data_IF_157542111634
#
_entry.id   IF_157542111634
#
_cell.length_a   1.000
_cell.length_b   1.000
_cell.length_c   1.000
_cell.angle_alpha   90.00
_cell.angle_beta   90.00
_cell.angle_gamma   90.00
#
_symmetry.space_group_name_H-M   'P 1'
#
loop_
_entity.id
_entity.type
_entity.pdbx_description
1 polymer ?
#
# COMPACT_ATOMS: atom_id res chain seq x y z
N UNK A 1 18.35 26.08 7.60
CA UNK A 1 17.84 25.64 6.20
C UNK A 1 17.07 26.70 5.67
N UNK A 2 16.79 26.69 4.08
CA UNK A 2 16.22 27.70 3.63
C UNK A 2 14.60 26.91 3.58
N UNK A 3 13.61 27.55 3.80
CA UNK A 3 12.24 27.03 3.81
C UNK A 3 11.59 27.02 2.33
N UNK A 4 12.68 26.96 1.34
CA UNK A 4 11.91 27.64 0.16
C UNK A 4 12.35 26.52 -0.86
N UNK A 5 13.50 25.79 -0.60
CA UNK A 5 13.28 24.20 -1.44
C UNK A 5 12.20 23.53 -1.16
N UNK A 6 11.07 23.33 -1.57
CA UNK A 6 10.25 22.43 -2.06
C UNK A 6 11.31 21.52 -2.74
N UNK A 7 11.31 20.64 -2.10
CA UNK A 7 12.01 19.13 -2.20
C UNK A 7 10.88 18.34 -3.38
N UNK A 8 11.55 18.41 -5.00
CA UNK A 8 10.39 17.68 -5.53
C UNK A 8 9.70 16.77 -5.38
N UNK A 9 8.67 16.30 -4.74
CA UNK A 9 7.93 14.88 -4.49
C UNK A 9 7.51 14.07 -6.04
N UNK A 10 8.94 13.09 -6.29
CA UNK A 10 8.22 12.51 -7.09
C UNK A 10 7.44 11.31 -7.32
N UNK A 11 6.79 11.14 -6.34
CA UNK A 11 5.66 10.42 -5.90
C UNK A 11 4.32 11.36 -5.58
N UNK A 12 3.91 12.48 -5.99
CA UNK A 12 3.09 13.20 -5.49
C UNK A 12 1.65 12.78 -6.39
N UNK A 13 1.88 11.83 -7.51
CA UNK A 13 0.51 11.50 -8.57
C UNK A 13 -0.27 10.54 -7.40
N UNK A 14 0.74 9.70 -6.30
CA UNK A 14 0.34 8.69 -5.53
C UNK A 14 0.18 9.51 -4.62
N UNK A 15 0.87 10.12 -3.79
CA UNK A 15 0.29 11.14 -2.82
C UNK A 15 -1.67 11.52 -2.87
N UNK A 16 -1.28 12.14 -3.88
CA UNK A 16 -3.17 12.53 -4.07
C UNK A 16 -4.02 12.28 -4.30
N UNK A 17 -3.31 10.90 -5.22
CA UNK A 17 -4.90 9.60 -5.51
C UNK A 17 -4.85 9.14 -4.14
N UNK A 18 -3.88 8.56 -3.78
CA UNK A 18 -3.73 8.03 -2.01
C UNK A 18 -4.29 8.86 -0.94
N UNK A 19 -4.24 9.92 -0.30
CA UNK A 19 -4.40 10.71 0.43
C UNK A 19 -4.99 12.12 0.60
N UNK A 20 -4.37 13.43 -0.93
CA UNK A 20 -4.63 14.54 -0.43
C UNK A 20 -6.07 14.81 -0.47
N UNK A 21 -6.72 14.10 -2.05
CA UNK A 21 -7.91 14.00 -2.08
C UNK A 21 -9.15 13.88 -1.13
N UNK A 22 -8.86 13.03 -0.07
CA UNK A 22 -9.91 12.71 0.96
C UNK A 22 -9.72 13.66 1.92
N UNK A 23 -8.70 14.81 2.33
CA UNK A 23 -9.15 15.36 2.72
C UNK A 23 -9.91 17.09 2.70
N UNK A 24 -10.31 16.97 1.35
CA UNK A 24 -11.42 18.30 1.37
C UNK A 24 -12.66 17.75 1.93
N UNK A 25 -12.77 19.10 2.78
CA UNK A 25 -13.92 18.87 3.34
C UNK A 25 -15.10 18.33 2.21
N UNK A 26 -15.73 19.06 1.26
CA UNK A 26 -16.48 17.92 0.30
C UNK A 26 -16.35 16.62 0.26
N UNK A 27 -15.37 16.18 -0.16
CA UNK A 27 -14.68 14.47 -0.11
C UNK A 27 -15.27 13.95 1.33
N UNK A 28 -14.73 14.42 2.05
CA UNK A 28 -15.40 14.04 3.68
C UNK A 28 -16.96 13.97 3.87
N UNK A 29 -17.23 15.33 3.48
CA UNK A 29 -19.09 14.79 3.47
C UNK A 29 -19.53 13.61 2.77
N UNK A 30 -18.87 13.55 1.13
CA UNK A 30 -19.24 12.72 0.55
C UNK A 30 -19.33 11.18 1.15
N UNK A 31 -17.84 10.84 1.69
CA UNK A 31 -17.59 9.60 2.47
C UNK A 31 -18.50 9.35 3.49
N UNK A 32 -18.55 10.18 4.23
CA UNK A 32 -19.76 10.01 5.45
C UNK A 32 -21.05 9.85 5.34
N UNK A 33 -21.09 10.02 3.87
CA UNK A 33 -23.28 10.33 3.37
C UNK A 33 -23.09 8.72 2.62
N UNK A 34 -21.83 8.34 2.07
CA UNK A 34 -21.84 6.83 1.59
C UNK A 34 -21.81 5.59 2.26
N UNK A 35 -20.77 6.34 3.74
CA UNK A 35 -20.74 5.29 4.56
C UNK A 35 -22.14 5.07 5.55
N UNK A 36 -22.76 6.03 5.38
CA UNK A 36 -23.71 5.56 6.25
C UNK A 36 -25.02 4.67 5.15
N UNK A 37 -25.14 5.17 4.12
CA UNK A 37 -25.94 4.28 3.18
C UNK A 37 -25.73 3.18 3.09
N UNK A 38 -24.08 2.70 2.99
CA UNK A 38 -23.71 1.22 2.85
C UNK A 38 -23.52 0.61 3.79
N UNK A 39 -23.77 1.15 5.20
CA UNK A 39 -24.02 0.25 6.43
C UNK A 39 -25.33 0.05 6.22
N UNK A 40 -26.82 1.21 6.27
CA UNK A 40 -27.50 0.42 5.90
C UNK A 40 -28.03 -0.62 5.19
N UNK A 41 -27.19 -0.22 3.82
CA UNK A 41 -27.56 -1.47 3.17
C UNK A 41 -26.76 -3.02 3.34
N UNK A 42 -25.92 -2.60 4.02
CA UNK A 42 -25.08 -4.13 4.51
C UNK A 42 -26.05 -4.83 6.10
N UNK A 43 -26.33 -4.25 6.47
CA UNK A 43 -27.43 -4.43 7.73
C UNK A 43 -29.00 -5.25 7.22
N UNK A 44 -28.99 -4.23 6.12
CA UNK A 44 -30.72 -4.71 5.39
C UNK A 44 -30.30 -6.36 4.36
N UNK A 45 -28.61 -6.42 3.75
CA UNK A 45 -29.11 -7.53 3.25
C UNK A 45 -28.24 -8.64 3.82
N UNK A 46 -27.78 -8.76 5.05
CA UNK A 46 -27.35 -9.25 6.44
C UNK A 46 -28.55 -9.58 6.55
N UNK A 47 -29.73 -8.88 7.02
CA UNK A 47 -30.97 -9.60 7.71
C UNK A 47 -31.61 -10.21 6.33
N UNK A 48 -31.64 -9.79 5.60
CA UNK A 48 -32.12 -10.79 4.32
C UNK A 48 -31.27 -11.93 4.05
N UNK A 49 -30.30 -12.06 4.20
CA UNK A 49 -29.73 -13.57 4.55
C UNK A 49 -30.02 -14.19 5.37
N UNK A 50 -30.19 -13.85 6.59
CA UNK A 50 -30.42 -14.80 7.69
C UNK A 50 -32.12 -14.97 7.86
N UNK A 51 -32.72 -14.61 6.79
CA UNK A 51 -34.17 -15.17 6.58
C UNK A 51 -34.69 -16.17 5.76
N UNK A 52 -33.52 -15.54 4.73
CA UNK A 52 -34.04 -16.65 3.43
C UNK A 52 -32.78 -17.44 3.17
N UNK A 53 -32.02 -18.47 3.79
CA UNK A 53 -30.64 -19.11 3.83
C UNK A 53 -30.40 -19.67 2.05
N UNK A 54 -30.04 -18.88 1.09
CA UNK A 54 -29.86 -19.98 0.24
C UNK A 54 -28.62 -19.50 -0.55
N UNK A 55 -28.04 -21.12 -0.68
CA UNK A 55 -26.66 -20.54 -1.67
C UNK A 55 -26.89 -20.24 -3.01
N UNK A 56 -27.92 -20.46 -3.96
CA UNK A 56 -27.74 -19.38 -4.64
C UNK A 56 -28.15 -17.88 -4.73
N UNK A 57 -28.33 -17.28 -3.18
CA UNK A 57 -28.86 -15.88 -3.31
C UNK A 57 -27.02 -15.54 -2.74
N UNK A 58 -26.21 -16.52 -1.82
CA UNK A 58 -25.40 -15.86 -1.95
C UNK A 58 -24.30 -15.96 -3.15
N UNK A 59 -24.02 -16.64 -3.85
CA UNK A 59 -23.55 -16.67 -4.68
C UNK A 59 -24.27 -15.46 -5.82
N UNK A 60 -24.70 -14.92 -6.13
CA UNK A 60 -25.83 -14.11 -6.79
C UNK A 60 -25.14 -13.03 -6.15
N UNK A 61 -25.63 -12.59 -4.79
CA UNK A 61 -25.45 -10.88 -3.97
C UNK A 61 -24.53 -10.99 -3.20
N UNK A 62 -23.20 -12.10 -2.77
CA UNK A 62 -22.79 -12.28 -1.77
C UNK A 62 -21.02 -10.86 -2.35
N UNK A 63 -20.96 -11.26 -3.89
CA UNK A 63 -20.06 -10.86 -4.30
C UNK A 63 -19.86 -9.06 -4.19
N UNK A 64 -20.83 -8.43 -4.20
CA UNK A 64 -21.12 -7.21 -4.11
C UNK A 64 -21.31 -7.05 -2.32
N UNK A 65 -22.01 -7.14 -1.93
CA UNK A 65 -22.18 -7.06 -0.23
C UNK A 65 -20.53 -7.19 0.29
N UNK A 66 -19.63 -8.80 -0.02
CA UNK A 66 -18.27 -8.78 0.22
C UNK A 66 -17.51 -7.21 -0.04
N UNK A 67 -17.61 -6.78 -1.44
CA UNK A 67 -17.00 -5.30 -1.69
C UNK A 67 -17.66 -4.32 -0.67
N UNK A 68 -18.83 -4.20 -0.79
CA UNK A 68 -19.67 -2.85 0.34
C UNK A 68 -18.93 -3.63 1.66
N UNK A 69 -18.53 -4.28 2.50
CA UNK A 69 -17.78 -4.67 3.71
C UNK A 69 -16.40 -3.81 3.28
N UNK A 70 -15.41 -4.59 2.47
CA UNK A 70 -14.24 -3.50 2.64
C UNK A 70 -14.61 -2.47 2.53
N UNK A 71 -15.37 -1.71 1.30
CA UNK A 71 -15.27 -0.52 1.30
C UNK A 71 -15.87 0.61 2.23
N UNK A 72 -16.73 -0.43 2.97
CA UNK A 72 -17.03 0.68 4.25
C UNK A 72 -16.00 0.69 5.33
N UNK A 73 -15.35 -0.41 5.15
CA UNK A 73 -14.26 0.02 6.52
C UNK A 73 -13.17 0.66 5.87
N UNK A 74 -12.82 0.56 4.51
CA UNK A 74 -12.14 1.71 3.92
C UNK A 74 -12.39 3.06 3.79
N UNK A 75 -13.77 3.40 3.91
CA UNK A 75 -14.10 5.58 4.44
C UNK A 75 -14.05 4.80 5.96
N UNK A 76 -14.33 4.25 6.60
CA UNK A 76 -14.13 5.06 8.06
C UNK A 76 -12.82 4.94 8.31
N UNK A 77 -11.73 3.83 7.77
CA UNK A 77 -9.95 4.24 8.07
C UNK A 77 -9.75 6.22 7.27
N UNK A 78 -10.27 6.20 6.54
CA UNK A 78 -9.62 7.39 5.09
C UNK A 78 -10.85 8.36 6.12
N UNK A 79 -11.52 8.06 7.13
CA UNK A 79 -12.49 9.30 7.48
C UNK A 79 -11.78 9.49 9.03
N UNK A 80 -11.08 8.62 9.69
CA UNK A 80 -10.65 8.37 11.22
C UNK A 80 -8.90 8.86 10.79
N UNK A 81 -8.15 8.78 9.99
CA UNK A 81 -7.13 8.40 9.61
C UNK A 81 -6.90 9.55 8.57
N UNK A 82 -7.16 10.21 8.19
CA UNK A 82 -7.03 11.34 7.33
C UNK A 82 -5.80 11.85 7.12
N UNK A 83 -4.69 11.67 8.24
CA UNK A 83 -3.43 12.49 7.36
C UNK A 83 -2.59 11.38 7.94
N UNK A 84 -2.91 10.12 8.14
CA UNK A 84 -2.06 8.75 7.98
C UNK A 84 -0.36 8.99 7.32
N UNK A 85 -1.15 9.55 6.25
CA UNK A 85 0.55 9.41 5.48
C UNK A 85 1.28 10.45 5.73
N UNK A 86 1.18 11.46 6.49
CA UNK A 86 1.78 13.01 6.68
C UNK A 86 2.06 12.38 8.29
N UNK A 87 1.39 12.10 9.08
CA UNK A 87 1.97 11.25 10.32
C UNK A 87 2.58 10.09 9.99
N UNK A 88 2.71 9.49 9.23
CA UNK A 88 4.15 8.18 9.37
C UNK A 88 5.15 9.13 8.57
N UNK A 89 5.27 10.31 7.90
CA UNK A 89 6.23 10.62 7.43
C UNK A 89 6.75 12.02 8.11
N UNK A 90 6.36 12.12 9.08
CA UNK A 90 6.66 13.20 10.32
C UNK A 90 7.98 13.14 10.79
N UNK A 91 8.47 11.70 11.02
CA UNK A 91 9.63 11.35 11.35
C UNK A 91 10.89 11.77 9.87
N UNK A 92 10.30 11.51 9.17
CA UNK A 92 11.73 11.27 7.83
C UNK A 92 11.69 12.85 7.95
N UNK A 93 13.04 13.28 7.09
CA UNK A 93 13.29 15.01 7.08
C UNK A 93 14.27 14.52 5.68
N UNK A 94 13.52 14.33 4.29
CA UNK A 94 13.78 14.17 2.92
C UNK A 94 15.24 14.46 2.54
N UNK A 95 16.02 14.22 2.03
CA UNK A 95 17.05 14.67 1.29
C UNK A 95 16.91 14.43 -0.09
N UNK A 96 17.37 16.20 -0.20
CA UNK A 96 17.30 16.40 -2.01
C UNK A 96 17.81 14.88 -3.01
N UNK A 97 16.94 14.58 -3.61
CA UNK A 97 17.41 13.32 -4.60
C UNK A 97 18.47 13.74 -5.58
N UNK A 98 19.35 14.61 -5.64
CA UNK A 98 20.41 14.86 -6.29
C UNK A 98 21.49 15.42 -5.31
N UNK A 99 21.47 14.65 -4.10
CA UNK A 99 22.18 14.97 -3.18
C UNK A 99 23.65 13.74 -3.00
N UNK A 100 23.36 12.86 -4.15
CA UNK A 100 23.83 10.87 -3.90
C UNK A 100 24.48 11.27 -5.67
N UNK A 101 24.49 12.62 -6.44
CA UNK A 101 24.97 12.33 -7.68
C UNK A 101 23.70 11.77 -8.69
N UNK A 102 24.37 12.33 -9.84
CA UNK A 102 23.42 12.09 -11.18
C UNK A 102 23.15 10.75 -11.15
N UNK A 103 23.70 9.33 -11.39
CA UNK A 103 23.01 8.08 -11.50
C UNK A 103 22.33 7.22 -10.55
N UNK A 104 22.01 7.97 -9.35
CA UNK A 104 20.88 7.57 -8.22
C UNK A 104 19.95 8.29 -8.43
N UNK A 105 20.04 9.73 -8.99
CA UNK A 105 19.05 10.94 -9.45
C UNK A 105 18.31 10.22 -10.19
N UNK A 106 18.77 9.41 -11.53
CA UNK A 106 18.37 8.86 -12.51
C UNK A 106 17.63 7.48 -12.17
N UNK A 107 17.83 7.02 -11.17
CA UNK A 107 17.86 5.82 -10.92
C UNK A 107 16.59 6.18 -10.06
N UNK A 108 15.82 6.77 -9.23
CA UNK A 108 15.04 7.41 -8.06
C UNK A 108 13.91 7.64 -9.38
N UNK A 109 14.19 8.33 -10.60
CA UNK A 109 13.08 9.30 -11.75
C UNK A 109 12.72 8.02 -12.19
N UNK A 110 13.36 7.68 -12.27
CA UNK A 110 12.78 6.24 -13.74
C UNK A 110 11.78 5.22 -12.41
N UNK A 111 12.46 5.01 -11.19
CA UNK A 111 11.43 3.97 -10.24
C UNK A 111 10.42 4.68 -10.36
N UNK A 112 10.14 6.20 -9.69
CA UNK A 112 9.20 7.16 -9.56
C UNK A 112 8.25 6.99 -10.83
N UNK A 113 8.92 7.04 -11.94
CA UNK A 113 8.16 7.35 -13.43
C UNK A 113 7.19 5.88 -13.43
N UNK A 114 7.87 4.80 -13.11
CA UNK A 114 6.96 3.39 -13.53
C UNK A 114 6.42 3.41 -12.14
N UNK A 115 5.82 3.63 -11.04
CA UNK A 115 5.29 3.48 -9.90
C UNK A 115 4.21 4.46 -10.02
N UNK A 116 4.16 5.81 -10.60
CA UNK A 116 3.28 6.70 -10.88
C UNK A 116 2.36 6.25 -12.26
N UNK A 117 3.01 5.79 -13.17
CA UNK A 117 2.41 5.04 -14.05
C UNK A 117 1.86 3.94 -13.80
N UNK A 118 1.88 2.77 -13.27
CA UNK A 118 1.00 1.90 -12.67
C UNK A 118 0.20 2.74 -11.84
N UNK A 119 0.30 3.44 -11.13
CA UNK A 119 -0.79 4.05 -9.98
C UNK A 119 -2.08 4.92 -11.19
N UNK A 120 -1.50 5.64 -12.05
CA UNK A 120 -2.33 5.84 -12.98
C UNK A 120 -3.43 5.25 -13.67
N UNK A 121 -2.57 3.83 -14.02
CA UNK A 121 -3.27 2.95 -14.81
C UNK A 121 -4.16 1.70 -13.97
N UNK A 122 -3.88 1.53 -12.81
CA UNK A 122 -4.51 1.38 -11.62
C UNK A 122 -5.99 1.46 -11.34
N UNK A 123 -5.30 3.11 -11.21
CA UNK A 123 -6.86 4.15 -11.17
C UNK A 123 -7.91 4.51 -12.10
N UNK A 124 -7.20 3.91 -13.16
CA UNK A 124 -7.74 4.48 -14.36
C UNK A 124 -9.08 2.91 -14.70
N UNK A 125 -8.35 1.92 -14.32
CA UNK A 125 -8.94 0.64 -14.56
C UNK A 125 -10.10 -0.06 -13.36
N UNK A 126 -9.94 1.11 -12.16
CA UNK A 126 -11.02 0.99 -10.93
C UNK A 126 -11.95 1.78 -11.37
N UNK A 127 -11.25 3.24 -12.21
CA UNK A 127 -13.02 4.30 -13.12
C UNK A 127 -13.52 3.80 -14.10
N UNK A 128 -12.91 2.40 -15.05
CA UNK A 128 -13.39 1.70 -15.99
C UNK A 128 -14.20 0.52 -15.45
N UNK A 129 -13.80 0.38 -14.15
CA UNK A 129 -15.03 -0.70 -13.52
C UNK A 129 -16.43 -0.20 -13.01
N UNK A 130 -15.80 0.87 -12.05
CA UNK A 130 -16.95 1.65 -12.03
C UNK A 130 -17.94 2.42 -13.04
N UNK A 131 -17.61 2.76 -13.88
CA UNK A 131 -18.50 2.79 -15.35
C UNK A 131 -19.12 2.20 -16.12
N UNK A 132 -18.75 1.11 -15.55
CA UNK A 132 -19.43 -0.83 -16.36
C UNK A 132 -20.60 -0.82 -15.31
N UNK A 133 -20.56 -0.35 -14.22
CA UNK A 133 -22.01 -0.35 -13.42
C UNK A 133 -22.75 0.44 -13.59
N UNK A 134 -22.24 1.65 -13.60
CA UNK A 134 -23.08 2.43 -14.27
C UNK A 134 -23.83 2.64 -15.55
N UNK A 135 -23.28 2.18 -16.58
CA UNK A 135 -24.09 2.06 -17.55
C UNK A 135 -24.62 0.36 -17.31
N UNK A 136 -24.86 -0.41 -16.93
CA UNK A 136 -25.26 -1.62 -16.61
C UNK A 136 -26.74 -1.48 -16.99
N UNK A 137 -27.53 -2.49 -17.78
CA UNK A 137 -28.75 -2.35 -17.46
C UNK A 137 -29.55 -2.68 -16.44
N UNK A 138 -30.70 -2.63 -16.38
CA UNK A 138 -31.96 -2.98 -15.05
C UNK A 138 -31.58 -4.83 -14.60
N UNK A 139 -31.76 -5.39 -15.65
CA UNK A 139 -31.40 -6.63 -15.11
C UNK A 139 -29.86 -6.96 -14.75
N UNK A 140 -28.88 -6.49 -14.41
CA UNK A 140 -27.72 -6.98 -14.39
C UNK A 140 -27.58 -7.83 -12.32
N UNK A 141 -27.47 -8.89 -12.35
CA UNK A 141 -27.48 -9.62 -11.25
C UNK A 141 -27.05 -9.36 -9.99
N UNK A 142 -25.33 -8.42 -10.46
CA UNK A 142 -24.43 -7.64 -9.00
C UNK A 142 -25.58 -6.45 -9.08
N UNK A 143 -26.54 -5.90 -8.68
CA UNK A 143 -27.16 -4.90 -8.37
C UNK A 143 -28.61 -5.20 -8.42
N UNK A 144 -28.99 -6.14 -8.92
CA UNK A 144 -30.36 -6.77 -8.32
C UNK A 144 -30.78 -6.85 -6.98
N UNK A 145 -30.09 -6.55 -6.13
CA UNK A 145 -30.48 -6.74 -4.47
C UNK A 145 -31.08 -5.47 -4.11
N UNK A 146 -30.32 -4.41 -4.70
CA UNK A 146 -30.12 -3.32 -4.22
C UNK A 146 -31.28 -2.47 -4.86
N UNK A 147 -31.52 -3.09 -6.19
CA UNK A 147 -32.70 -2.71 -6.71
C UNK A 147 -34.30 -3.58 -6.28
N UNK A 148 -33.91 -4.15 -5.67
CA UNK A 148 -35.25 -4.99 -5.05
C UNK A 148 -35.63 -4.02 -3.41
N UNK A 149 -34.64 -4.12 -3.02
CA UNK A 149 -34.87 -3.14 -2.15
C UNK A 149 -35.60 -2.00 -2.13
N UNK A 150 -35.15 -0.54 -3.23
CA UNK A 150 -35.31 0.54 -3.45
C UNK A 150 -36.69 -0.08 -3.85
N UNK A 151 -36.94 -0.69 -4.78
CA UNK A 151 -38.29 -1.07 -5.22
C UNK A 151 -39.59 -1.00 -4.39
N UNK A 152 -39.00 -1.95 -2.81
CA UNK A 152 -39.99 -2.43 -1.98
C UNK A 152 -40.17 -0.82 -0.81
N UNK A 153 -38.88 0.11 -1.01
CA UNK A 153 -39.21 1.29 0.30
C UNK A 153 -39.23 2.53 -0.75
N UNK A 154 -38.92 2.86 -1.72
CA UNK A 154 -39.41 3.79 -2.48
C UNK A 154 -39.64 3.45 -4.12
N UNK A 155 -40.59 2.63 -4.40
CA UNK A 155 -40.81 2.36 -5.88
C UNK A 155 -41.03 3.43 -7.18
N UNK A 156 -41.33 4.35 -6.68
CA UNK A 156 -41.75 5.27 -7.51
C UNK A 156 -40.83 5.94 -8.18
N UNK A 157 -39.29 6.18 -7.09
CA UNK A 157 -37.95 6.67 -7.24
C UNK A 157 -36.93 5.75 -7.47
N UNK A 158 -37.25 4.56 -7.48
CA UNK A 158 -36.65 2.90 -7.36
C UNK A 158 -34.96 3.37 -8.31
N UNK A 159 -35.42 3.58 -9.57
CA UNK A 159 -34.51 3.86 -10.81
C UNK A 159 -33.58 5.03 -10.03
N UNK A 160 -33.92 6.10 -10.17
CA UNK A 160 -33.11 7.15 -9.66
C UNK A 160 -32.06 6.46 -8.20
N UNK A 161 -32.70 6.06 -6.89
CA UNK A 161 -32.17 5.61 -5.89
C UNK A 161 -30.76 4.61 -6.56
N UNK A 162 -31.22 3.56 -7.18
CA UNK A 162 -30.18 2.68 -7.89
C UNK A 162 -29.00 3.67 -8.91
N UNK A 163 -29.34 4.99 -9.71
CA UNK A 163 -28.13 5.31 -10.02
C UNK A 163 -27.31 5.51 -9.75
N UNK A 164 -28.08 6.93 -8.26
CA UNK A 164 -27.53 7.59 -7.15
C UNK A 164 -26.40 6.44 -6.29
N UNK A 165 -26.98 5.26 -6.12
CA UNK A 165 -26.07 4.31 -5.76
C UNK A 165 -24.97 3.72 -6.34
N UNK A 166 -24.86 3.52 -7.92
CA UNK A 166 -24.34 3.08 -8.48
C UNK A 166 -22.92 4.50 -8.80
N UNK A 167 -23.39 5.73 -8.60
CA UNK A 167 -22.30 6.32 -8.74
C UNK A 167 -21.71 6.46 -7.60
N UNK A 168 -21.85 5.75 -6.42
CA UNK A 168 -21.31 6.11 -5.48
C UNK A 168 -20.02 5.02 -5.49
N UNK A 169 -20.22 4.16 -6.43
CA UNK A 169 -19.24 2.86 -6.70
C UNK A 169 -18.23 3.99 -7.57
N UNK A 170 -17.81 5.10 -7.80
CA UNK A 170 -16.73 5.48 -7.94
C UNK A 170 -16.04 5.80 -6.93
N UNK A 171 -16.69 6.44 -5.63
CA UNK A 171 -15.71 6.62 -4.36
C UNK A 171 -15.41 5.45 -3.80
N UNK A 172 -15.80 4.36 -4.21
CA UNK A 172 -15.79 2.94 -3.69
C UNK A 172 -14.77 2.39 -4.18
N UNK A 173 -14.57 2.59 -5.39
CA UNK A 173 -13.44 1.79 -6.14
C UNK A 173 -11.95 2.61 -5.77
N UNK A 174 -11.78 4.02 -5.39
CA UNK A 174 -11.13 4.96 -5.78
C UNK A 174 -10.37 4.64 -4.05
N UNK A 175 -11.83 4.63 -2.83
CA UNK A 175 -10.89 3.27 -1.10
C UNK A 175 -10.12 2.48 -1.39
N UNK A 176 -10.97 1.68 -2.60
CA UNK A 176 -10.22 0.26 -2.22
C UNK A 176 -9.10 0.56 -2.65
N UNK A 177 -8.49 1.10 -3.38
CA UNK A 177 -6.97 1.11 -3.74
C UNK A 177 -6.08 2.37 -2.78
N UNK A 178 -7.14 3.33 -2.59
CA UNK A 178 -6.17 4.35 -1.66
C UNK A 178 -5.55 3.67 -0.76
N UNK A 179 -5.59 3.00 0.39
CA UNK A 179 -4.55 2.73 1.39
C UNK A 179 -3.48 2.02 0.91
N UNK A 180 -3.48 1.35 0.00
CA UNK A 180 -2.03 0.83 -1.15
C UNK A 180 -1.24 1.63 -1.23
N UNK A 181 -1.96 3.16 -1.98
CA UNK A 181 -1.02 4.09 -2.46
C UNK A 181 -0.29 4.36 -1.29
N UNK A 182 -1.28 4.91 -0.41
CA UNK A 182 -0.40 5.51 0.80
C UNK A 182 0.72 4.92 1.34
N UNK A 183 0.35 3.54 1.39
CA UNK A 183 1.58 2.84 2.15
C UNK A 183 2.17 2.74 1.00
N UNK A 184 2.37 2.56 -0.46
CA UNK A 184 3.28 2.77 -1.46
C UNK A 184 4.25 3.91 -1.43
N UNK A 185 3.15 5.14 -1.10
CA UNK A 185 3.99 6.51 -0.90
C UNK A 185 5.23 6.22 -0.07
N UNK A 186 4.55 5.72 1.35
CA UNK A 186 5.65 5.85 2.86
C UNK A 186 6.39 5.05 2.16
N UNK A 187 6.21 3.74 2.13
CA UNK A 187 7.44 2.77 1.67
C UNK A 187 8.43 2.80 0.42
N UNK A 188 7.65 3.43 -0.94
CA UNK A 188 9.11 4.33 -1.54
C UNK A 188 9.80 5.28 -1.31
N UNK A 189 9.12 6.27 -0.23
CA UNK A 189 9.90 7.37 -0.31
C UNK A 189 11.10 7.16 1.00
N UNK A 190 10.96 6.19 1.72
CA UNK A 190 11.99 5.64 2.70
C UNK A 190 12.79 4.98 1.43
N UNK A 191 12.17 3.69 1.19
CA UNK A 191 13.09 3.31 -0.36
C UNK A 191 14.66 4.38 -0.87
N UNK A 192 13.76 5.81 -1.39
CA UNK A 192 14.82 6.48 -1.99
C UNK A 192 15.52 7.15 -1.38
N UNK A 193 15.17 7.65 0.10
CA UNK A 193 16.16 7.86 1.04
C UNK A 193 17.23 6.96 1.23
N UNK A 194 17.03 5.72 1.46
CA UNK A 194 18.25 4.04 1.57
C UNK A 194 18.86 4.39 0.22
N UNK A 195 18.60 4.62 -1.01
CA UNK A 195 19.14 4.97 -2.01
C UNK A 195 20.56 5.97 -1.45
N UNK A 196 19.60 7.24 -1.77
CA UNK A 196 21.04 7.89 -0.73
C UNK A 196 21.74 8.18 0.27
N UNK A 197 21.45 7.21 1.17
CA UNK A 197 22.21 6.37 2.22
C UNK A 197 23.20 5.30 1.89
N UNK A 198 23.36 4.90 0.96
CA UNK A 198 24.05 4.06 0.05
C UNK A 198 24.66 4.56 -0.84
N UNK A 199 24.83 5.65 -1.22
CA UNK A 199 25.77 5.95 -1.98
C UNK A 199 26.87 6.80 -1.31
N UNK A 200 25.92 7.31 0.08
CA UNK A 200 27.33 7.45 0.90
C UNK A 200 28.07 6.66 1.51
N UNK A 201 27.78 5.38 1.91
CA UNK A 201 28.29 4.15 2.14
C UNK A 201 29.64 3.71 1.38
N UNK A 202 28.97 3.58 0.15
CA UNK A 202 29.78 3.34 -1.29
C UNK A 202 31.22 4.82 -1.05
N UNK A 203 30.72 6.14 -1.18
CA UNK A 203 31.62 6.94 -0.59
C UNK A 203 32.76 6.71 0.28
N UNK A 204 32.73 5.77 1.54
CA UNK A 204 33.66 5.60 1.99
C UNK A 204 34.86 4.99 1.57
N UNK A 205 35.06 4.40 0.71
CA UNK A 205 36.02 4.11 0.07
C UNK A 205 37.14 4.51 -0.48
N UNK A 206 36.39 5.92 -0.78
CA UNK A 206 36.63 6.57 -2.44
C UNK A 206 38.32 7.27 -2.15
N UNK A 207 39.16 7.00 -1.15
CA UNK A 207 40.37 8.09 -1.43
C UNK A 207 41.67 7.16 -0.84
N UNK A 208 41.94 6.03 -1.00
CA UNK A 208 42.77 5.44 -0.51
C UNK A 208 44.11 4.97 -1.21
N UNK A 209 44.18 5.19 -3.03
CA UNK A 209 45.01 4.73 -3.69
C UNK A 209 46.10 6.09 -3.75
N UNK A 210 45.90 7.40 -2.60
CA UNK A 210 46.49 8.37 -2.87
C UNK A 210 47.48 8.51 -1.62
N UNK A 211 46.79 7.00 -0.52
CA UNK A 211 47.30 7.51 0.83
C UNK A 211 48.44 6.27 1.43
N UNK A 212 49.78 6.77 1.64
CA UNK A 212 50.77 5.79 2.10
C UNK A 212 50.53 5.50 3.46
N UNK A 213 49.55 5.77 4.62
CA UNK A 213 49.35 5.44 5.88
C UNK A 213 47.88 6.16 6.33
N UNK A 214 46.81 4.74 5.66
CA UNK A 214 45.81 6.06 5.90
C UNK A 214 44.69 5.82 7.41
N UNK A 215 45.58 5.18 8.12
CA UNK A 215 45.20 4.64 9.76
C UNK A 215 46.17 5.57 10.47
N UNK A 216 46.69 6.50 10.22
CA UNK A 216 47.71 7.72 10.44
C UNK A 216 47.26 9.00 9.97
N UNK A 217 46.58 9.10 9.31
CA UNK A 217 45.91 10.30 8.53
C UNK A 217 44.45 10.71 9.34
N UNK A 218 45.12 11.97 9.78
CA UNK A 218 43.83 12.52 10.98
C UNK A 218 42.68 13.47 9.95
N UNK A 219 43.14 13.65 8.79
CA UNK A 219 42.67 14.23 8.03
C UNK A 219 41.42 13.29 6.95
N UNK A 220 42.00 12.36 6.94
CA UNK A 220 41.33 11.24 6.33
C UNK A 220 39.96 10.26 7.38
N UNK A 221 40.74 10.45 8.19
CA UNK A 221 39.68 9.51 9.40
C UNK A 221 39.12 10.58 10.63
N UNK A 222 39.05 11.62 9.92
CA UNK A 222 37.85 12.76 10.38
C UNK A 222 37.47 12.87 9.47
N UNK A 223 37.74 12.60 8.43
CA UNK A 223 36.53 12.77 7.27
C UNK A 223 35.24 11.44 7.24
N UNK A 224 35.94 9.90 7.58
CA UNK A 224 35.37 8.86 7.74
C UNK A 224 34.65 9.05 9.20
N UNK A 225 34.84 9.61 10.00
CA UNK A 225 34.57 9.83 11.35
C UNK A 225 32.98 10.85 11.20
N UNK A 226 32.73 11.52 10.22
CA UNK A 226 32.04 12.62 9.84
C UNK A 226 30.90 11.62 9.14
N UNK A 227 31.09 11.16 8.06
CA UNK A 227 30.33 10.24 7.11
C UNK A 227 29.78 9.32 7.74
N UNK A 228 30.39 8.46 8.72
CA UNK A 228 29.72 7.82 9.58
C UNK A 228 28.75 7.90 10.60
N UNK A 229 29.15 9.30 11.02
CA UNK A 229 28.02 10.00 12.03
C UNK A 229 26.48 10.25 10.98
N UNK A 230 26.17 10.90 10.24
CA UNK A 230 25.55 10.81 9.31
C UNK A 230 24.83 9.42 9.04
N UNK A 231 25.82 8.76 8.82
CA UNK A 231 25.00 7.73 7.83
C UNK A 231 24.38 6.87 8.82
N UNK A 232 24.53 7.01 10.89
CA UNK A 232 24.14 6.68 12.12
C UNK A 232 22.85 7.05 12.36
N UNK A 233 23.05 8.44 12.12
CA UNK A 233 22.13 9.48 12.53
C UNK A 233 20.70 8.96 11.63
N UNK A 234 21.35 8.44 9.80
CA UNK A 234 20.21 8.49 8.94
C UNK A 234 19.91 7.32 9.25
N UNK A 235 20.18 6.17 9.39
CA UNK A 235 19.72 5.02 10.21
C UNK A 235 18.80 4.96 11.28
N UNK A 236 19.31 5.35 12.11
CA UNK A 236 18.03 5.87 13.14
C UNK A 236 16.88 6.07 12.80
N UNK A 237 16.99 6.95 12.05
CA UNK A 237 15.85 7.77 11.51
C UNK A 237 15.08 6.37 10.61
N UNK A 238 15.62 6.06 9.80
CA UNK A 238 14.76 5.03 9.36
C UNK A 238 13.99 3.11 10.35
N UNK A 239 14.57 3.57 11.40
CA UNK A 239 14.75 2.58 12.68
C UNK A 239 13.18 3.46 13.28
N UNK A 240 13.29 4.86 13.47
CA UNK A 240 12.11 5.39 14.30
C UNK A 240 10.91 5.16 13.28
N UNK A 241 10.87 5.34 11.96
CA UNK A 241 9.58 5.65 11.07
C UNK A 241 9.36 4.35 10.52
N UNK A 242 10.10 3.22 11.10
CA UNK A 242 9.56 1.58 10.62
C UNK A 242 8.80 1.44 12.15
N UNK A 243 9.15 1.66 13.49
CA UNK A 243 8.39 1.54 14.69
C UNK A 243 7.54 2.34 14.04
N UNK A 244 7.28 3.73 14.11
CA UNK A 244 6.64 4.72 14.24
C UNK A 244 4.94 4.43 13.19
N UNK A 245 5.70 3.52 11.68
CA UNK A 245 4.70 2.88 10.94
C UNK A 245 4.01 1.86 11.21
N UNK A 246 4.62 0.61 12.11
CA UNK A 246 4.29 -0.19 12.56
C UNK A 246 3.25 -0.03 13.66
N UNK A 247 3.57 0.92 14.50
CA UNK A 247 2.60 1.68 15.55
C UNK A 247 1.30 2.12 14.97
N UNK A 248 1.36 3.09 14.31
CA UNK A 248 0.12 3.72 13.06
C UNK A 248 -0.71 2.88 12.87
N UNK A 249 0.05 1.33 11.97
CA UNK A 249 -0.43 0.65 11.31
C UNK A 249 -0.93 -0.72 11.84
N UNK A 250 -0.85 -1.50 12.93
CA UNK A 250 -0.85 -2.40 13.57
C UNK A 250 -1.99 -2.63 14.20
N UNK A 251 -2.64 -2.03 14.07
CA UNK A 251 -4.29 -2.14 14.51
C UNK A 251 -5.13 -1.98 13.29
N UNK A 252 -4.90 -1.63 11.92
CA UNK A 252 -5.36 -2.22 10.62
C UNK A 252 -5.16 -2.74 10.07
N UNK A 253 -4.03 -3.27 9.89
CA UNK A 253 -3.41 -4.20 8.61
C UNK A 253 -4.11 -5.75 9.35
N UNK A 254 -4.55 -5.97 10.35
CA UNK A 254 -5.49 -7.19 10.44
C UNK A 254 -7.14 -7.26 9.46
N UNK A 255 -7.65 -6.24 10.32
CA UNK A 255 -8.65 -5.46 9.52
C UNK A 255 -8.50 -5.89 7.83
N UNK A 256 -7.76 -5.00 7.62
CA UNK A 256 -7.95 -4.66 5.94
C UNK A 256 -7.16 -6.34 5.41
N UNK A 257 -6.54 -6.94 5.88
CA UNK A 257 -6.47 -8.32 5.48
C UNK A 257 -7.61 -9.32 5.73
N UNK A 258 -8.22 -9.41 6.37
CA UNK A 258 -9.67 -9.67 6.48
C UNK A 258 -10.26 -9.39 5.36
N UNK A 259 -10.57 -8.30 5.70
CA UNK A 259 -11.22 -7.42 4.25
C UNK A 259 -10.99 -7.99 2.87
N UNK A 260 -9.45 -8.04 2.70
CA UNK A 260 -9.22 -8.13 1.59
C UNK A 260 -9.20 -9.72 0.87
N UNK A 261 -9.54 -10.28 1.99
CA UNK A 261 -9.84 -12.32 1.89
C UNK A 261 -11.04 -12.01 1.56
N UNK A 262 -12.23 -11.06 2.27
CA UNK A 262 -13.55 -11.35 1.89
C UNK A 262 -13.88 -10.87 0.44
N UNK A 263 -12.64 -9.93 0.25
CA UNK A 263 -13.05 -9.43 -1.50
C UNK A 263 -12.66 -10.59 -1.86
N UNK A 264 -11.52 -11.43 -2.45
CA UNK A 264 -11.02 -12.77 -2.80
C UNK A 264 -12.37 -13.24 -2.95
N UNK A 265 -12.89 -13.68 -1.65
CA UNK A 265 -14.05 -14.73 -1.84
C UNK A 265 -15.04 -14.31 -2.26
N UNK A 266 -15.28 -13.00 -3.10
CA UNK A 266 -16.49 -12.49 -3.38
C UNK A 266 -15.98 -12.20 -4.85
N UNK A 267 -14.69 -12.00 -5.28
CA UNK A 267 -14.68 -11.95 -6.93
C UNK A 267 -14.39 -14.18 -7.38
N UNK A 268 -14.05 -14.61 -6.42
CA UNK A 268 -14.17 -16.18 -6.61
C UNK A 268 -15.99 -16.56 -6.88
N UNK A 269 -16.41 -16.01 -5.96
CA UNK A 269 -17.91 -16.15 -5.95
C UNK A 269 -18.47 -15.45 -7.23
N UNK A 270 -18.04 -14.05 -8.08
CA UNK A 270 -18.54 -13.99 -9.10
C UNK A 270 -17.86 -14.67 -10.46
N UNK A 271 -17.18 -15.52 -10.40
CA UNK A 271 -17.03 -16.36 -11.21
C UNK A 271 -17.46 -17.90 -10.99
N UNK A 272 -18.16 -18.36 -10.03
CA UNK A 272 -19.13 -19.25 -10.00
C UNK A 272 -20.69 -19.23 -10.20
N UNK A 273 -21.11 -17.79 -11.03
CA UNK A 273 -22.33 -17.55 -11.47
C UNK A 273 -22.21 -18.13 -13.09
N UNK A 274 -23.52 -18.58 -13.46
CA UNK A 274 -23.42 -19.05 -15.02
C UNK A 274 -23.15 -18.20 -15.72
N UNK A 275 -23.26 -16.82 -16.03
CA UNK A 275 -22.50 -16.08 -16.56
C UNK A 275 -21.33 -15.29 -16.43
N UNK A 276 -19.82 -15.51 -16.07
CA UNK A 276 -18.91 -14.55 -15.89
C UNK A 276 -18.94 -12.84 -16.35
N UNK A 277 -18.91 -12.45 -15.52
CA UNK A 277 -19.05 -10.84 -15.87
C UNK A 277 -17.81 -10.65 -16.13
N UNK A 278 -17.57 -9.62 -17.27
CA UNK A 278 -15.95 -8.76 -18.09
C UNK A 278 -15.94 -8.13 -16.72
N UNK A 279 -17.14 -7.57 -15.52
CA UNK A 279 -16.56 -6.38 -14.73
C UNK A 279 -16.00 -7.55 -13.34
N UNK A 280 -16.27 -8.51 -13.43
CA UNK A 280 -15.64 -9.77 -12.45
C UNK A 280 -14.20 -10.02 -12.77
N UNK A 281 -13.83 -9.82 -13.97
CA UNK A 281 -12.51 -9.68 -14.55
C UNK A 281 -11.88 -8.53 -14.57
N UNK A 282 -12.22 -7.32 -14.62
CA UNK A 282 -11.96 -6.26 -14.14
C UNK A 282 -11.14 -6.39 -12.94
N UNK A 283 -12.55 -6.50 -11.55
CA UNK A 283 -11.56 -5.98 -10.68
C UNK A 283 -10.78 -7.33 -10.05
N UNK A 284 -11.06 -8.39 -10.66
CA UNK A 284 -9.98 -9.28 -10.24
C UNK A 284 -8.68 -9.00 -10.49
N UNK A 285 -8.34 -8.34 -11.86
CA UNK A 285 -7.34 -7.86 -12.02
C UNK A 285 -6.72 -6.39 -11.66
N UNK A 286 -7.84 -5.39 -11.08
CA UNK A 286 -6.78 -4.46 -10.14
C UNK A 286 -6.84 -5.19 -8.97
N UNK A 287 -7.24 -6.02 -8.30
CA UNK A 287 -7.61 -6.44 -7.22
C UNK A 287 -5.57 -6.92 -6.86
N UNK A 288 -5.38 -7.98 -7.81
CA UNK A 288 -4.35 -8.81 -8.26
C UNK A 288 -3.24 -7.77 -8.54
N UNK A 289 -3.19 -6.33 -9.40
CA UNK A 289 -2.55 -5.67 -9.30
C UNK A 289 -1.92 -4.72 -8.10
N UNK A 290 -3.17 -4.60 -7.47
CA UNK A 290 -2.57 -4.10 -6.10
C UNK A 290 -2.46 -4.68 -5.26
N UNK A 291 -2.46 -5.86 -4.57
CA UNK A 291 -2.06 -6.65 -3.30
C UNK A 291 -0.20 -7.01 -4.25
N UNK A 292 -0.16 -7.05 -5.43
CA UNK A 292 1.20 -7.23 -5.99
C UNK A 292 2.12 -6.53 -6.11
N UNK A 293 1.64 -5.10 -5.95
CA UNK A 293 2.31 -3.47 -5.69
C UNK A 293 2.51 -3.49 -4.41
N UNK A 294 1.57 -3.58 -3.73
CA UNK A 294 2.00 -3.48 -2.21
C UNK A 294 2.81 -4.42 -1.21
N UNK A 295 2.78 -5.77 -2.06
CA UNK A 295 3.98 -6.71 -1.76
C UNK A 295 5.43 -6.48 -2.49
N UNK A 296 5.42 -6.20 -3.65
CA UNK A 296 6.25 -5.44 -4.26
C UNK A 296 6.99 -4.22 -3.09
N UNK A 297 6.10 -3.14 -2.88
CA UNK A 297 6.75 -2.05 -2.36
C UNK A 297 7.69 -2.38 -1.03
N UNK A 298 6.64 -3.18 0.04
CA UNK A 298 7.11 -4.40 1.26
C UNK A 298 8.47 -4.69 0.91
N UNK A 299 9.22 -5.81 -0.09
CA UNK A 299 10.36 -6.49 -0.10
C UNK A 299 10.73 -5.55 -0.74
N UNK A 300 10.52 -5.00 -1.79
CA UNK A 300 11.88 -3.85 -2.25
C UNK A 300 12.21 -2.92 -0.87
N UNK A 301 11.71 -2.44 0.15
CA UNK A 301 12.30 -1.69 0.64
C UNK A 301 13.16 -2.48 1.83
N UNK A 302 12.64 -4.10 2.01
CA UNK A 302 13.52 -5.10 2.92
C UNK A 302 15.08 -5.36 2.04
N UNK A 303 14.72 -5.65 0.80
CA UNK A 303 16.15 -5.73 -0.02
C UNK A 303 16.65 -4.64 -0.36
N UNK A 304 16.46 -3.16 -0.10
CA UNK A 304 17.67 -2.51 -0.30
C UNK A 304 18.03 -2.52 1.63
N UNK A 305 17.13 -2.51 2.90
CA UNK A 305 17.39 -2.67 3.47
C UNK A 305 18.84 -3.43 4.16
N UNK A 306 18.66 -4.68 3.37
CA UNK A 306 19.83 -5.66 3.46
C UNK A 306 20.96 -5.15 2.48
N UNK A 307 21.02 -4.65 1.43
CA UNK A 307 21.68 -4.17 0.90
C UNK A 307 22.98 -3.38 1.24
N UNK A 308 21.78 -2.39 2.59
CA UNK A 308 22.92 -1.29 3.22
C UNK A 308 23.83 -2.01 4.11
N UNK A 309 23.48 -3.29 4.50
CA UNK A 309 23.97 -3.71 5.63
C UNK A 309 25.31 -4.51 4.78
N UNK A 310 25.09 -5.32 3.51
CA UNK A 310 25.88 -6.05 2.53
C UNK A 310 27.28 -4.47 2.31
N UNK A 311 26.77 -3.49 1.88
CA UNK A 311 27.38 -2.48 1.23
C UNK A 311 28.35 -2.14 2.86
N UNK A 312 28.15 -1.84 3.83
CA UNK A 312 28.74 -1.79 5.96
C UNK A 312 30.15 -3.17 5.72
N UNK A 313 29.18 -3.94 5.12
CA UNK A 313 30.57 -5.41 5.09
C UNK A 313 31.81 -4.74 3.86
N UNK A 314 31.35 -4.61 2.88
CA UNK A 314 32.16 -4.37 2.35
C UNK A 314 33.16 -2.91 1.86
N UNK A 315 32.81 -2.67 2.69
CA UNK A 315 33.76 -0.76 3.04
C UNK A 315 35.31 -1.81 3.96
N UNK A 316 36.10 -0.51 2.91
CA UNK A 316 37.56 -0.63 3.61
C UNK A 316 38.18 -0.68 5.13
N UNK A 317 36.79 -0.96 5.78
CA UNK A 317 37.10 -0.66 7.46
C UNK A 317 38.42 -1.17 7.95
N UNK A 318 39.27 -2.29 7.49
CA UNK A 318 40.88 -2.19 7.87
C UNK A 318 41.38 -0.93 8.05
N UNK A 319 41.24 -0.05 7.24
CA UNK A 319 42.24 1.20 6.80
C UNK A 319 41.85 2.17 7.95
N UNK A 320 40.85 1.98 8.80
CA UNK A 320 40.00 2.86 9.73
C UNK A 320 40.94 3.03 11.11
N UNK A 321 41.02 3.63 11.83
CA UNK A 321 41.22 4.04 13.03
C UNK A 321 40.09 3.25 13.89
N UNK A 322 40.57 2.81 15.60
CA UNK A 322 39.63 1.85 16.20
C UNK A 322 38.27 2.48 16.38
N UNK A 323 38.39 3.82 16.27
CA UNK A 323 37.37 4.55 17.08
C UNK A 323 36.23 4.58 16.11
N UNK A 324 36.73 4.66 14.19
CA UNK A 324 35.80 4.20 13.50
C UNK A 324 35.55 2.90 13.00
N UNK A 325 36.24 1.84 13.42
CA UNK A 325 35.88 0.73 13.46
C UNK A 325 34.78 0.46 14.42
N UNK A 326 34.86 0.82 15.62
CA UNK A 326 33.72 0.61 16.78
C UNK A 326 32.71 1.18 16.15
N UNK A 327 32.74 2.09 16.12
CA UNK A 327 31.09 2.78 14.99
C UNK A 327 30.42 1.82 14.23
N UNK A 328 31.51 1.58 13.62
CA UNK A 328 31.13 0.41 12.38
C UNK A 328 30.33 -0.50 12.89
N UNK A 329 31.11 -1.37 14.06
CA UNK A 329 30.79 -2.27 14.51
C UNK A 329 28.86 -2.51 14.91
N UNK A 330 28.74 -0.85 15.68
CA UNK A 330 27.24 -0.43 15.84
C UNK A 330 26.66 -0.54 14.86
N UNK A 331 26.80 -0.09 14.13
CA UNK A 331 25.79 0.17 12.64
C UNK A 331 25.44 -1.21 12.55
N UNK A 332 26.35 -2.20 12.43
CA UNK A 332 26.32 -3.59 11.41
C UNK A 332 25.58 -3.96 12.94
N UNK A 333 25.62 -4.23 14.01
CA UNK A 333 24.62 -4.80 14.81
C UNK A 333 23.33 -4.68 14.53
N UNK A 334 22.73 -3.15 14.22
CA UNK A 334 21.42 -2.82 14.13
C UNK A 334 21.15 -2.99 12.44
N UNK A 335 21.79 -3.03 12.04
CA UNK A 335 21.93 -2.74 10.40
C UNK A 335 21.59 -5.12 9.75
N UNK A 336 22.09 -5.28 10.41
CA UNK A 336 21.82 -7.04 10.79
C UNK A 336 20.47 -7.62 10.46
N UNK A 337 19.56 -6.68 10.86
CA UNK A 337 18.16 -6.77 10.93
C UNK A 337 16.98 -5.85 10.19
N UNK A 338 17.10 -6.48 8.87
CA UNK A 338 17.01 -5.30 7.40
C UNK A 338 15.49 -4.50 8.19
N UNK A 339 15.03 -3.50 7.61
CA UNK A 339 13.71 -3.05 7.70
C UNK A 339 13.06 -3.46 7.22
N UNK A 340 12.14 -4.36 7.54
CA UNK A 340 10.71 -4.92 7.19
C UNK A 340 9.56 -4.42 7.80
N UNK A 341 8.45 -4.84 7.29
CA UNK A 341 7.20 -4.37 8.01
C UNK A 341 6.73 -5.60 8.35
N UNK A 342 7.04 -5.91 10.39
CA UNK A 342 6.45 -7.15 9.84
C UNK A 342 5.19 -6.59 11.51
N UNK A 343 4.08 -6.82 11.31
CA UNK A 343 2.93 -6.66 11.96
C UNK A 343 2.49 -7.47 13.40
N UNK A 344 3.08 -8.32 13.15
CA UNK A 344 2.83 -10.14 13.70
C UNK A 344 4.18 -11.13 13.54
N UNK A 345 4.51 -12.03 14.04
CA UNK A 345 5.45 -13.41 14.22
C UNK A 345 5.14 -13.99 12.88
N UNK A 346 4.00 -13.84 12.19
CA UNK A 346 3.72 -14.70 10.51
C UNK A 346 3.40 -13.72 9.40
N UNK A 347 3.69 -11.89 10.03
CA UNK A 347 2.87 -11.40 9.15
C UNK A 347 3.48 -10.48 8.54
N UNK A 348 4.37 -10.19 7.67
CA UNK A 348 5.45 -9.99 7.21
C UNK A 348 5.00 -9.61 5.81
N UNK A 349 5.10 -8.05 5.18
CA UNK A 349 4.96 -7.52 3.83
C UNK A 349 5.45 -7.62 3.00
N UNK A 350 5.61 -9.42 2.50
CA UNK A 350 7.01 -9.69 1.59
C UNK A 350 6.49 -10.91 0.36
N UNK A 351 6.80 -11.27 -0.39
CA UNK A 351 6.49 -12.24 -1.06
C UNK A 351 6.33 -13.71 -0.40
N UNK A 352 6.58 -13.97 0.70
CA UNK A 352 5.70 -14.90 1.80
C UNK A 352 4.15 -14.83 1.75
N UNK A 353 4.02 -13.58 2.23
CA UNK A 353 2.33 -13.03 2.35
C UNK A 353 1.82 -13.34 1.40
N UNK A 354 2.43 -13.31 0.44
CA UNK A 354 2.05 -13.21 -1.35
C UNK A 354 1.06 -14.68 -1.64
N UNK A 355 2.21 -15.45 -1.13
CA UNK A 355 2.12 -17.38 -1.62
C UNK A 355 1.24 -17.61 -0.15
N UNK A 356 1.11 -17.41 1.01
CA UNK A 356 0.20 -17.30 1.84
C UNK A 356 -1.36 -17.30 1.25
N UNK A 357 -1.83 -16.04 0.67
CA UNK A 357 -2.57 -15.31 0.32
C UNK A 357 -3.21 -16.48 -0.92
N UNK A 358 -2.28 -16.44 -1.95
CA UNK A 358 -2.49 -17.45 -3.10
C UNK A 358 -2.75 -19.03 -2.79
N UNK A 359 -2.42 -19.55 -1.61
CA UNK A 359 -3.05 -20.61 -1.14
C UNK A 359 -4.33 -20.94 -0.43
N UNK A 360 -4.29 -19.48 0.13
CA UNK A 360 -5.75 -19.72 1.20
C UNK A 360 -6.48 -19.79 -0.03
N UNK A 361 -6.62 -18.62 -1.20
CA UNK A 361 -7.70 -18.53 -2.00
C UNK A 361 -7.90 -19.52 -3.20
N UNK A 362 -6.53 -20.49 -3.20
CA UNK A 362 -6.91 -21.82 -3.88
C UNK A 362 -7.58 -22.51 -3.20
N UNK A 363 -7.58 -22.75 -2.02
CA UNK A 363 -8.38 -23.56 -0.90
C UNK A 363 -9.61 -23.57 -0.90
N UNK A 364 -10.05 -21.97 -0.76
CA UNK A 364 -11.45 -21.56 -0.60
C UNK A 364 -12.35 -22.04 -2.02
N UNK A 365 -11.62 -21.36 -2.97
CA UNK A 365 -12.17 -21.78 -4.45
C UNK A 365 -12.17 -23.57 -4.45
N UNK A 366 -11.40 -24.22 -3.91
CA UNK A 366 -11.34 -25.86 -4.30
C UNK A 366 -12.85 -26.38 -3.24
N UNK A 367 -13.30 -25.62 -2.11
CA UNK A 367 -14.17 -26.13 -1.18
C UNK A 367 -15.55 -25.32 -2.03
N UNK A 368 -15.47 -24.21 -2.49
CA UNK A 368 -16.41 -23.16 -3.07
C UNK A 368 -17.47 -24.31 -4.37
N UNK A 369 -16.13 -24.92 -5.16
CA UNK A 369 -15.97 -25.58 -6.30
C UNK A 369 -16.95 -27.06 -6.20
N UNK A 370 -16.44 -27.47 -4.89
CA UNK A 370 -16.79 -29.10 -4.61
C UNK A 370 -18.75 -28.98 -4.13
N UNK A 371 -19.04 -27.88 -3.20
CA UNK A 371 -20.11 -27.27 -2.88
C UNK A 371 -21.24 -26.74 -3.71
N UNK A 372 -20.61 -26.44 -4.91
CA UNK A 372 -21.39 -26.39 -5.80
C UNK A 372 -21.92 -27.14 -6.79
N UNK A 373 -20.75 -28.45 -7.04
CA UNK A 373 -21.25 -29.46 -7.68
C UNK A 373 -21.61 -31.02 -7.14
N UNK A 374 -21.76 -31.23 -6.11
CA UNK A 374 -22.69 -31.65 -5.03
C UNK A 374 -23.57 -31.60 -4.51
#
# INVERSE_FOLDING_TARGET
MNPNRMNYDCLRPVRVIGSNIYQFKFVKCLLKLTLTTYATLLLLQLYYFFQTPSMEDLIKYGPLFLKMCFVSFAFAVLLLKNHMVDDVMTVIDLWDISSAGNDVKLRILRESRQINAFVVVNTTLMVLWSTSHVLSRQNDPEVIFIQVIFNKLCPREANICVFIFKMTLYLGGLAMVAHTYQFIYATQQVKFQMYLCNALIEGLNGKLEELEDPIRDKIYQKEIESKLEMIIDRHCVFLQWKNNTLMLMSNLIIPFTICAILVGIGIVLSFLQEVISWRSCLVAVVGLFTISSLITAGQRLQDESENMFLKFTATEWYTWNIRNRRKLVLILINAANPINLKFSEGFVINFDLLMFICKSLYSILSILVKVKYN
#
